data_IF_448164209442
#
_entry.id   IF_448164209442
#
_cell.length_a   1.000
_cell.length_b   1.000
_cell.length_c   1.000
_cell.angle_alpha   90.00
_cell.angle_beta   90.00
_cell.angle_gamma   90.00
#
_symmetry.space_group_name_H-M   'P 1'
#
loop_
_entity.id
_entity.type
_entity.pdbx_description
1 polymer ?
#
# COMPACT_ATOMS: atom_id res chain seq x y z
N UNK A 1 18.29 -2.51 -12.25
CA UNK A 1 17.51 -2.61 -13.27
C UNK A 1 16.41 -2.37 -12.45
N UNK A 2 15.68 -0.85 -11.96
CA UNK A 2 14.26 -0.41 -11.33
C UNK A 2 13.48 -0.47 -12.06
N UNK A 3 12.58 -1.77 -12.54
CA UNK A 3 11.11 -0.73 -13.04
C UNK A 3 10.52 -1.17 -11.90
N UNK A 4 10.13 0.01 -11.04
CA UNK A 4 9.37 -0.40 -9.95
C UNK A 4 7.74 0.10 -10.89
N UNK A 5 7.00 -0.33 -10.60
CA UNK A 5 5.47 -0.44 -11.16
C UNK A 5 4.81 0.13 -10.55
N UNK A 6 4.07 0.90 -11.35
CA UNK A 6 2.48 1.90 -10.48
C UNK A 6 1.77 0.93 -10.05
N UNK A 7 1.35 0.35 -9.07
CA UNK A 7 0.66 0.01 -8.20
C UNK A 7 -1.04 0.66 -7.97
N UNK A 8 -2.15 0.07 -8.47
CA UNK A 8 -3.61 0.53 -8.61
C UNK A 8 -3.57 0.44 -6.48
N UNK A 9 -3.99 2.01 -5.82
CA UNK A 9 -3.84 2.29 -4.60
C UNK A 9 -5.79 3.22 -4.67
N UNK A 10 -6.24 3.66 -3.55
CA UNK A 10 -7.14 4.39 -2.82
C UNK A 10 -6.84 4.93 -1.98
N UNK A 11 -6.61 6.24 -1.90
CA UNK A 11 -6.27 6.90 -1.00
C UNK A 11 -7.64 7.65 -0.36
N UNK A 12 -8.01 7.68 0.82
CA UNK A 12 -8.92 8.28 1.82
C UNK A 12 -8.14 9.25 2.14
N UNK A 13 -8.91 10.74 2.35
CA UNK A 13 -7.97 11.66 2.50
C UNK A 13 -8.49 12.38 3.81
N UNK A 14 -8.03 13.02 4.91
CA UNK A 14 -8.44 13.01 6.14
C UNK A 14 -8.40 14.78 6.46
N UNK A 15 -8.85 15.30 7.17
CA UNK A 15 -8.45 16.98 7.69
C UNK A 15 -7.94 16.53 8.97
N UNK A 16 -6.70 16.03 8.59
CA UNK A 16 -5.92 15.58 10.06
C UNK A 16 -3.81 15.82 9.42
N UNK A 17 -3.14 16.67 10.52
CA UNK A 17 -1.98 16.50 9.97
C UNK A 17 -1.24 15.18 10.80
N UNK A 18 -1.86 14.44 11.17
CA UNK A 18 -1.42 12.74 11.10
C UNK A 18 -0.80 12.52 10.01
N UNK A 19 0.00 12.21 10.48
CA UNK A 19 0.81 10.81 9.33
C UNK A 19 0.27 9.54 8.64
N UNK A 20 -0.06 9.79 7.19
CA UNK A 20 -0.97 8.55 6.76
C UNK A 20 -0.78 7.56 6.91
N UNK A 21 -1.40 6.65 6.59
CA UNK A 21 -1.33 5.37 7.24
C UNK A 21 -1.40 4.52 5.28
N UNK A 22 -0.41 3.70 5.24
CA UNK A 22 0.07 2.77 4.20
C UNK A 22 -0.82 1.26 4.32
N UNK A 23 -1.97 0.54 4.31
CA UNK A 23 -2.00 -0.96 4.59
C UNK A 23 -1.83 -1.78 3.54
N UNK A 24 -1.51 -2.45 3.71
CA UNK A 24 -1.33 -3.35 2.59
C UNK A 24 -1.63 -4.86 2.97
N UNK A 25 -2.20 -5.24 1.99
CA UNK A 25 -2.93 -6.39 1.83
C UNK A 25 -2.15 -8.15 1.82
N UNK A 26 -2.98 -9.27 2.55
CA UNK A 26 -2.00 -10.27 2.57
C UNK A 26 -2.05 -10.97 1.10
N UNK A 27 -1.39 -12.88 1.04
CA UNK A 27 -1.01 -12.86 -0.30
C UNK A 27 -2.89 -13.37 -0.58
N UNK A 28 -3.09 -13.38 -2.08
CA UNK A 28 -4.43 -13.39 -2.53
C UNK A 28 -4.93 -12.34 -2.47
N UNK A 29 -5.02 -11.67 -1.74
CA UNK A 29 -5.93 -9.96 -1.54
C UNK A 29 -5.96 -9.06 -2.69
N UNK A 30 -6.68 -8.26 -2.31
CA UNK A 30 -7.05 -6.79 -2.51
C UNK A 30 -6.52 -5.76 -1.45
N UNK A 31 -6.46 -4.49 -2.16
CA UNK A 31 -6.82 -3.26 -1.30
C UNK A 31 -7.99 -3.28 -0.38
N UNK A 32 -9.56 -3.86 -0.52
CA UNK A 32 -10.71 -3.72 0.39
C UNK A 32 -10.33 -4.88 1.36
N UNK A 33 -9.04 -5.89 1.34
CA UNK A 33 -9.14 -6.88 2.85
C UNK A 33 -8.87 -6.37 3.81
N UNK A 34 -8.33 -5.07 4.30
CA UNK A 34 -8.32 -4.42 5.52
C UNK A 34 -9.37 -3.07 5.70
N UNK A 35 -10.38 -3.46 4.92
CA UNK A 35 -11.50 -2.44 4.82
C UNK A 35 -12.29 -1.76 6.43
N UNK A 36 -12.25 -2.94 7.27
CA UNK A 36 -12.98 -2.37 8.67
C UNK A 36 -11.53 -1.67 9.16
N UNK A 37 -10.32 -2.00 9.48
CA UNK A 37 -9.60 -1.34 9.89
C UNK A 37 -9.38 0.35 9.12
N UNK A 38 -9.16 0.31 7.98
CA UNK A 38 -8.90 1.46 7.36
C UNK A 38 -10.32 2.31 7.82
N UNK A 39 -11.61 2.19 8.13
CA UNK A 39 -12.58 3.23 8.30
C UNK A 39 -12.47 3.01 9.85
N UNK A 40 -11.77 2.35 10.54
CA UNK A 40 -11.34 2.79 12.52
C UNK A 40 -10.00 4.09 12.12
N UNK A 41 -9.24 3.80 10.94
CA UNK A 41 -7.95 4.67 11.28
C UNK A 41 -8.50 5.88 10.52
N UNK A 42 -9.26 5.95 9.81
CA UNK A 42 -9.72 7.15 8.93
C UNK A 42 -9.87 8.29 9.69
N UNK A 43 -10.86 8.08 10.67
CA UNK A 43 -11.05 8.76 11.72
C UNK A 43 -10.19 9.91 12.25
N UNK A 44 -9.06 9.86 11.90
CA UNK A 44 -7.75 10.41 12.53
C UNK A 44 -6.72 10.96 11.48
N UNK A 45 -6.26 9.79 10.49
CA UNK A 45 -5.38 9.26 9.11
C UNK A 45 -6.07 9.60 8.39
N UNK A 46 -4.99 10.29 7.00
CA UNK A 46 -5.53 9.47 5.89
C UNK A 46 -5.14 8.35 5.31
N UNK A 47 -5.78 7.40 5.02
CA UNK A 47 -5.53 6.31 4.68
C UNK A 47 -5.02 5.55 3.34
N UNK A 48 -4.15 5.02 2.70
CA UNK A 48 -3.79 4.46 1.39
C UNK A 48 -4.10 2.63 1.65
N UNK A 49 -4.95 2.66 0.95
CA UNK A 49 -5.02 1.63 0.56
C UNK A 49 -4.12 0.70 -0.72
N UNK A 50 -3.59 -0.21 -0.44
CA UNK A 50 -3.02 -0.46 -1.94
C UNK A 50 -3.20 -1.73 -2.76
N UNK A 51 -3.13 -2.10 -3.81
CA UNK A 51 -3.04 -3.64 -4.12
C UNK A 51 -1.97 -3.26 -4.44
N UNK A 52 -1.29 -4.91 -3.71
CA UNK A 52 0.17 -5.09 -4.48
C UNK A 52 0.54 -5.85 -5.71
N UNK A 53 1.49 -6.06 -6.68
CA UNK A 53 1.83 -6.36 -7.71
C UNK A 53 1.48 -7.69 -7.30
N UNK A 54 0.85 -7.93 -9.14
CA UNK A 54 0.01 -9.55 -9.05
C UNK A 54 -0.86 -9.67 -8.11
N UNK A 55 -1.46 -8.60 -7.78
CA UNK A 55 -2.45 -8.35 -6.72
C UNK A 55 -3.91 -7.57 -7.04
N UNK A 56 -5.29 -7.80 -6.76
CA UNK A 56 -6.69 -6.64 -7.85
C UNK A 56 -6.27 -5.83 -8.62
N UNK A 57 -6.12 -4.96 -9.53
CA UNK A 57 -5.63 -3.81 -10.48
C UNK A 57 -4.80 -3.88 -10.95
N UNK A 58 -3.55 -4.01 -9.79
CA UNK A 58 -2.28 -3.52 -9.94
C UNK A 58 -1.76 -4.12 -11.14
N UNK A 59 -0.88 -3.74 -12.38
CA UNK A 59 -0.37 -4.82 -13.02
C UNK A 59 0.22 -5.79 -12.79
N UNK A 60 0.10 -6.67 -13.45
CA UNK A 60 0.74 -8.48 -13.31
C UNK A 60 2.50 -8.51 -14.14
N UNK A 61 3.66 -8.91 -13.29
CA UNK A 61 5.05 -8.93 -13.50
C UNK A 61 5.04 -10.32 -13.07
N UNK A 62 5.87 -11.13 -13.74
CA UNK A 62 6.74 -12.32 -13.53
C UNK A 62 7.69 -12.49 -12.21
N UNK A 63 8.41 -11.40 -12.19
CA UNK A 63 9.00 -10.99 -10.45
C UNK A 63 8.01 -10.90 -9.39
N UNK A 64 8.11 -11.46 -8.53
CA UNK A 64 7.09 -11.73 -7.02
C UNK A 64 7.60 -12.12 -5.97
N UNK A 65 9.31 -11.23 -5.82
CA UNK A 65 9.95 -10.94 -4.36
C UNK A 65 9.37 -10.11 -3.46
N UNK A 66 9.75 -9.96 -2.46
CA UNK A 66 9.36 -8.78 -1.48
C UNK A 66 10.69 -7.55 -1.58
N UNK A 67 11.80 -7.55 -1.93
CA UNK A 67 12.69 -6.24 -2.57
C UNK A 67 11.62 -5.69 -3.44
N UNK A 68 11.14 -6.51 -4.79
CA UNK A 68 10.60 -5.69 -5.50
C UNK A 68 9.34 -5.51 -5.42
N UNK A 69 8.53 -5.83 -4.53
CA UNK A 69 7.15 -5.53 -3.73
C UNK A 69 7.78 -4.22 -2.91
N UNK A 70 8.50 -3.95 -2.47
CA UNK A 70 8.98 -2.82 -1.37
C UNK A 70 9.22 -1.87 -2.28
N UNK A 71 10.24 -2.15 -3.20
CA UNK A 71 10.63 -1.30 -4.00
C UNK A 71 9.21 -0.17 -4.69
N UNK A 72 8.24 -1.45 -5.11
CA UNK A 72 6.74 -0.68 -5.73
C UNK A 72 6.04 0.33 -4.81
N UNK A 73 6.27 -0.18 -3.27
CA UNK A 73 5.62 0.68 -2.36
C UNK A 73 6.42 1.84 -2.23
N UNK A 74 7.73 2.00 -2.22
CA UNK A 74 8.39 3.34 -1.95
C UNK A 74 8.07 4.12 -3.00
N UNK A 75 7.93 3.62 -4.16
CA UNK A 75 7.44 4.15 -6.00
C UNK A 75 6.25 4.89 -5.18
N UNK A 76 4.85 4.46 -4.89
CA UNK A 76 3.96 4.38 -4.26
C UNK A 76 4.00 5.77 -3.41
N UNK A 77 4.71 5.55 -2.36
CA UNK A 77 4.92 6.92 -1.76
C UNK A 77 5.61 8.31 -2.23
N UNK A 78 6.94 8.07 -3.58
CA UNK A 78 7.62 9.02 -4.01
C UNK A 78 6.01 9.54 -4.92
N UNK A 79 5.39 9.03 -5.60
CA UNK A 79 4.44 9.35 -6.34
C UNK A 79 3.76 10.15 -5.64
N UNK A 80 3.20 9.75 -4.23
CA UNK A 80 2.10 10.69 -3.30
C UNK A 80 3.03 11.42 -2.57
N UNK A 81 4.39 11.39 -3.04
CA UNK A 81 5.12 12.90 -2.34
C UNK A 81 5.19 12.98 -0.64
N UNK A 82 5.27 11.30 -0.58
CA UNK A 82 4.82 11.21 1.13
C UNK A 82 6.42 10.50 2.25
N UNK A 83 7.17 11.81 2.53
CA UNK A 83 8.38 11.44 3.61
C UNK A 83 8.44 10.17 4.17
N UNK A 84 7.18 10.18 5.25
CA UNK A 84 6.80 9.48 6.02
C UNK A 84 5.51 9.02 5.96
N UNK A 85 5.63 7.51 6.22
CA UNK A 85 3.96 6.86 6.30
C UNK A 85 4.57 6.19 7.51
N UNK A 86 3.00 5.53 8.04
CA UNK A 86 3.05 4.25 9.07
C UNK A 86 2.33 3.13 8.46
N UNK A 87 3.08 2.22 8.31
CA UNK A 87 2.92 0.91 7.06
C UNK A 87 2.50 0.35 8.26
N UNK A 88 0.90 -0.60 7.56
CA UNK A 88 0.47 -1.84 8.34
C UNK A 88 0.32 -2.49 7.17
N UNK A 89 1.00 -3.91 7.32
CA UNK A 89 1.03 -4.93 6.34
C UNK A 89 0.51 -6.52 7.22
N UNK A 90 -0.56 -7.06 6.06
CA UNK A 90 -0.60 -8.41 6.82
C UNK A 90 0.33 -9.23 6.63
N UNK A 91 0.76 -10.26 6.87
CA UNK A 91 1.30 -11.27 5.74
C UNK A 91 2.15 -11.43 5.36
N UNK A 92 1.83 -11.62 4.05
CA UNK A 92 3.00 -11.59 2.71
C UNK A 92 2.85 -9.80 2.47
N UNK A 93 2.26 -9.11 3.15
CA UNK A 93 2.44 -7.46 3.29
C UNK A 93 2.72 -7.16 4.06
N UNK A 94 3.18 -7.46 5.38
CA UNK A 94 3.99 -6.86 6.07
C UNK A 94 5.35 -7.72 6.05
N UNK A 95 5.62 -8.85 5.23
CA UNK A 95 6.83 -9.02 4.57
C UNK A 95 7.69 -8.14 3.63
N UNK A 96 6.62 -7.31 2.43
CA UNK A 96 6.78 -6.28 2.06
C UNK A 96 7.29 -5.02 2.38
N UNK A 97 6.25 -4.66 3.78
CA UNK A 97 6.58 -3.58 4.29
C UNK A 97 8.00 -3.41 5.03
#
# INVERSE_FOLDING_TARGET
MNFAMKLHYQLLAAESDALPVLLIHGLFGNLDNLGVLARDLHKQHSVIKVDLRNHGLSPRADDMNYPAMAQDLLALLDELQLEKAIVIGHSMGGKAA
#
